data_IF_337529838615
#
_entry.id   IF_337529838615
#
_cell.length_a   1.000
_cell.length_b   1.000
_cell.length_c   1.000
_cell.angle_alpha   90.00
_cell.angle_beta   90.00
_cell.angle_gamma   90.00
#
_symmetry.space_group_name_H-M   'P 1'
#
loop_
_entity.id
_entity.type
_entity.pdbx_description
1 polymer ?
#
# COMPACT_ATOMS: atom_id res chain seq x y z
N UNK A 1 -13.80 -34.50 9.76
CA UNK A 1 -12.74 -35.05 11.13
C UNK A 1 -11.63 -34.43 10.22
N UNK A 2 -10.83 -33.36 10.91
CA UNK A 2 -10.80 -32.61 11.69
C UNK A 2 -10.90 -31.17 11.52
N UNK A 3 -12.10 -30.52 11.91
CA UNK A 3 -12.20 -28.78 12.08
C UNK A 3 -11.17 -27.98 12.71
N UNK A 4 -9.88 -27.86 12.20
CA UNK A 4 -9.05 -27.06 12.62
C UNK A 4 -9.70 -25.45 12.11
N UNK A 5 -10.53 -25.14 13.25
CA UNK A 5 -10.90 -23.90 13.26
C UNK A 5 -9.76 -23.31 13.80
N UNK A 6 -9.47 -22.43 12.84
CA UNK A 6 -7.96 -21.47 12.81
C UNK A 6 -8.00 -21.14 14.20
N UNK A 7 -7.35 -21.26 15.21
CA UNK A 7 -7.34 -20.93 16.93
C UNK A 7 -7.03 -18.92 16.16
N UNK A 8 -6.98 -18.83 15.72
CA UNK A 8 -6.98 -16.93 15.44
C UNK A 8 -8.50 -16.83 15.15
N UNK A 9 -9.30 -17.25 14.72
CA UNK A 9 -10.69 -17.21 14.02
C UNK A 9 -11.06 -17.33 14.89
N UNK A 10 -10.60 -18.61 16.06
CA UNK A 10 -11.45 -18.62 17.52
C UNK A 10 -11.75 -17.54 18.21
N UNK A 11 -10.49 -17.26 18.56
CA UNK A 11 -10.15 -15.87 19.39
C UNK A 11 -10.34 -14.60 19.12
N UNK A 12 -10.48 -14.08 17.81
CA UNK A 12 -11.25 -13.34 17.02
C UNK A 12 -12.54 -13.23 17.14
N UNK A 13 -13.30 -14.44 17.05
CA UNK A 13 -14.43 -14.36 17.25
C UNK A 13 -15.08 -14.11 18.81
N UNK A 14 -14.16 -14.32 19.41
CA UNK A 14 -14.98 -14.49 21.08
C UNK A 14 -14.21 -12.79 21.77
N UNK A 15 -13.49 -11.89 20.44
CA UNK A 15 -12.45 -10.77 21.24
C UNK A 15 -13.75 -9.86 21.67
N UNK A 16 -14.36 -9.34 22.69
CA UNK A 16 -15.45 -8.73 22.51
C UNK A 16 -14.96 -7.05 22.66
N UNK A 17 -15.50 -6.34 21.35
CA UNK A 17 -14.96 -4.95 21.33
C UNK A 17 -15.30 -4.07 22.64
N UNK A 18 -14.50 -3.99 23.81
CA UNK A 18 -14.82 -3.16 24.42
C UNK A 18 -14.67 -1.41 24.18
N UNK A 19 -15.96 -1.16 23.26
CA UNK A 19 -16.46 -0.16 23.36
C UNK A 19 -15.35 1.53 23.34
N UNK A 20 -15.73 2.12 21.96
CA UNK A 20 -15.78 3.70 22.22
C UNK A 20 -14.24 4.49 22.29
N UNK A 21 -13.03 3.52 21.96
CA UNK A 21 -11.72 5.06 22.30
C UNK A 21 -11.25 4.43 21.06
N UNK A 22 -11.49 4.83 20.34
CA UNK A 22 -10.61 5.38 19.08
C UNK A 22 -9.82 6.66 19.82
N UNK A 23 -8.50 6.13 20.99
CA UNK A 23 -7.78 7.32 21.33
C UNK A 23 -7.44 7.86 19.59
N UNK A 24 -8.11 9.31 19.39
CA UNK A 24 -7.75 9.71 18.64
C UNK A 24 -5.92 9.74 17.72
N UNK A 25 -6.15 9.22 17.13
CA UNK A 25 -4.71 8.29 16.33
C UNK A 25 -4.15 9.74 15.90
N UNK A 26 -3.33 9.16 16.86
CA UNK A 26 -2.42 10.72 17.14
C UNK A 26 -1.73 11.33 16.22
N UNK A 27 -1.64 12.53 15.42
CA UNK A 27 -1.12 13.50 14.13
C UNK A 27 -0.08 13.23 13.94
N UNK A 28 0.56 12.22 13.42
CA UNK A 28 1.71 11.98 12.99
C UNK A 28 1.51 10.92 11.46
N UNK A 29 2.91 10.85 11.17
CA UNK A 29 2.68 11.02 8.88
C UNK A 29 2.71 9.24 9.33
N UNK A 30 1.60 8.74 8.20
CA UNK A 30 2.33 7.71 8.31
C UNK A 30 3.38 6.73 7.59
N UNK A 31 3.93 5.14 7.21
CA UNK A 31 4.91 4.62 6.93
C UNK A 31 4.65 3.85 5.93
N UNK A 32 3.49 3.00 5.74
CA UNK A 32 2.81 2.09 5.16
C UNK A 32 1.63 2.20 4.48
N UNK A 33 1.66 1.69 2.96
CA UNK A 33 0.55 1.52 2.44
C UNK A 33 0.74 -0.04 1.65
N UNK A 34 -0.07 -0.84 1.52
CA UNK A 34 0.05 -2.39 1.05
C UNK A 34 -1.40 -2.73 0.04
N UNK A 35 -0.56 -3.46 -1.11
CA UNK A 35 -1.67 -4.26 -2.03
C UNK A 35 -2.29 -5.35 -1.70
N UNK A 36 -3.20 -5.66 -1.82
CA UNK A 36 -3.78 -6.88 -1.32
C UNK A 36 -3.74 -8.23 -2.29
N UNK A 37 -2.75 -9.20 -1.44
CA UNK A 37 -2.66 -10.25 -2.48
C UNK A 37 -3.88 -11.25 -2.12
N UNK A 38 -4.70 -12.00 -3.03
CA UNK A 38 -5.54 -12.77 -2.55
C UNK A 38 -4.94 -13.96 -1.38
N UNK A 39 -5.12 -13.39 -0.32
CA UNK A 39 -5.06 -15.27 0.52
C UNK A 39 -5.72 -14.63 2.21
N UNK A 40 -5.65 -15.36 2.92
CA UNK A 40 -6.36 -15.36 4.31
C UNK A 40 -5.15 -14.84 5.25
N UNK A 41 -5.43 -13.60 6.14
CA UNK A 41 -4.25 -12.70 6.55
C UNK A 41 -3.06 -12.23 5.96
N UNK A 42 -3.47 -11.21 5.48
CA UNK A 42 -2.40 -10.10 4.55
C UNK A 42 -2.59 -8.51 5.53
N UNK A 43 -1.48 -8.54 6.00
CA UNK A 43 -0.75 -7.26 6.14
C UNK A 43 -1.10 -6.27 5.21
N UNK A 44 -2.25 -5.19 5.48
CA UNK A 44 -3.12 -4.21 4.46
C UNK A 44 -2.69 -2.95 5.32
N UNK A 45 -1.97 -2.14 5.93
CA UNK A 45 -1.75 -0.67 6.15
C UNK A 45 -1.02 -1.01 7.23
N UNK A 46 0.01 0.44 8.03
CA UNK A 46 0.20 0.82 8.96
C UNK A 46 0.61 2.16 8.69
N UNK A 47 0.42 3.07 10.61
CA UNK A 47 0.90 4.02 10.52
C UNK A 47 1.96 4.24 11.05
N UNK A 48 3.16 4.48 10.60
CA UNK A 48 4.18 4.57 11.96
C UNK A 48 4.95 3.73 12.37
N UNK A 49 4.37 2.39 12.31
CA UNK A 49 4.34 1.17 12.95
C UNK A 49 3.79 1.14 14.11
N UNK A 50 2.79 1.82 14.75
CA UNK A 50 1.98 2.07 15.47
C UNK A 50 0.58 1.19 15.45
N UNK A 51 0.28 0.59 14.40
CA UNK A 51 -1.05 0.08 14.13
C UNK A 51 -0.63 -0.62 12.61
N UNK A 52 -1.10 -1.79 12.84
CA UNK A 52 -1.56 -2.99 11.75
C UNK A 52 -2.71 -3.40 11.36
N UNK A 53 -2.96 -2.81 9.87
CA UNK A 53 -4.16 -3.43 9.46
C UNK A 53 -4.08 -4.82 9.32
N UNK A 54 -4.78 -5.84 9.12
CA UNK A 54 -4.84 -7.32 8.69
C UNK A 54 -6.24 -7.74 7.97
N UNK A 55 -6.15 -7.74 6.39
CA UNK A 55 -7.61 -8.51 5.77
C UNK A 55 -7.75 -10.19 6.51
N UNK A 56 -8.06 -10.69 7.41
CA UNK A 56 -8.52 -11.97 7.66
C UNK A 56 -9.92 -12.20 7.45
N UNK A 57 -10.46 -13.64 6.69
CA UNK A 57 -11.61 -14.11 6.19
C UNK A 57 -12.58 -13.08 6.52
N UNK A 58 -12.84 -11.96 5.27
CA UNK A 58 -13.27 -11.48 4.84
C UNK A 58 -13.58 -9.93 5.95
N UNK A 59 -12.40 -9.93 6.86
CA UNK A 59 -12.59 -8.93 7.84
C UNK A 59 -11.36 -8.03 7.51
N UNK A 60 -11.28 -6.70 8.44
CA UNK A 60 -10.48 -5.87 8.32
C UNK A 60 -10.26 -5.75 9.85
N UNK A 61 -8.87 -6.29 9.90
CA UNK A 61 -8.49 -6.14 11.42
C UNK A 61 -7.89 -4.78 11.98
N UNK A 62 -8.08 -4.08 12.80
CA UNK A 62 -6.78 -3.29 12.98
C UNK A 62 -6.23 -3.35 14.37
N UNK A 63 -4.58 -4.02 14.66
CA UNK A 63 -3.91 -4.05 15.88
C UNK A 63 -3.42 -2.79 16.17
N UNK A 64 -3.13 -2.54 17.34
CA UNK A 64 -2.23 -1.73 17.95
C UNK A 64 -1.01 -2.53 17.91
N UNK A 65 -0.02 -1.97 17.86
CA UNK A 65 1.58 -2.15 17.87
C UNK A 65 2.26 -1.69 19.40
N UNK A 66 3.40 -2.33 19.99
CA UNK A 66 3.69 -3.53 19.40
C UNK A 66 2.88 -4.33 20.28
N UNK A 67 1.64 -3.87 20.96
CA UNK A 67 0.64 -4.81 21.73
C UNK A 67 -0.15 -5.93 21.26
N UNK A 68 -0.48 -5.94 19.94
CA UNK A 68 -1.63 -6.57 19.26
C UNK A 68 -2.68 -6.29 19.48
N UNK A 69 -2.89 -5.09 20.35
CA UNK A 69 -4.51 -5.41 20.86
C UNK A 69 -5.57 -4.66 19.80
N UNK A 70 -6.72 -5.61 19.61
CA UNK A 70 -7.85 -4.68 18.54
C UNK A 70 -8.55 -3.87 18.64
N UNK A 71 -8.03 -2.50 18.10
CA UNK A 71 -8.63 -1.36 18.19
C UNK A 71 -10.23 -1.83 17.35
N UNK A 72 -10.39 -2.58 16.20
CA UNK A 72 -11.23 -2.65 15.90
C UNK A 72 -11.46 -3.93 14.59
N UNK A 73 -12.67 -4.75 14.17
CA UNK A 73 -12.97 -5.39 13.41
C UNK A 73 -14.11 -4.88 12.61
N UNK A 74 -13.80 -4.95 11.20
CA UNK A 74 -15.27 -4.48 10.31
C UNK A 74 -15.29 -5.85 9.49
N UNK A 75 -16.61 -6.40 8.94
CA UNK A 75 -16.56 -6.91 7.69
C UNK A 75 -16.48 -6.27 7.01
N UNK A 76 -16.07 -6.92 6.21
CA UNK A 76 -16.00 -6.16 4.72
C UNK A 76 -17.21 -6.98 3.78
N UNK A 77 -18.20 -5.89 3.10
CA UNK A 77 -19.15 -7.25 1.89
C UNK A 77 -17.89 -7.96 1.22
N UNK A 78 -18.74 -8.93 0.64
CA UNK A 78 -17.96 -9.78 -0.68
C UNK A 78 -17.83 -8.88 -1.79
N UNK A 79 -18.49 -7.66 -1.99
CA UNK A 79 -18.62 -6.90 -3.06
C UNK A 79 -17.47 -6.05 -3.48
N UNK A 80 -17.44 -5.33 -1.89
CA UNK A 80 -16.29 -4.45 -1.68
C UNK A 80 -15.30 -5.42 -1.73
N UNK A 81 -14.95 -6.38 -0.94
CA UNK A 81 -13.66 -7.60 -0.71
C UNK A 81 -13.05 -7.69 -2.39
N UNK A 82 -14.02 -8.39 -3.63
CA UNK A 82 -13.35 -9.10 -4.40
C UNK A 82 -12.47 -7.57 -5.22
N UNK A 83 -13.72 -6.23 -4.93
CA UNK A 83 -12.51 -5.24 -5.98
C UNK A 83 -11.78 -4.00 -5.40
N UNK A 84 -11.34 -4.45 -3.86
CA UNK A 84 -10.09 -3.61 -3.21
C UNK A 84 -9.12 -3.80 -4.04
N UNK A 85 -8.24 -2.88 -4.57
CA UNK A 85 -6.96 -3.36 -5.25
C UNK A 85 -5.42 -2.86 -4.15
N UNK A 86 -5.82 -1.73 -3.36
CA UNK A 86 -4.64 -1.06 -2.36
C UNK A 86 -5.57 -0.18 -1.67
N UNK A 87 -4.08 -0.41 -0.41
CA UNK A 87 -5.08 0.35 0.84
C UNK A 87 -4.22 1.45 1.33
N UNK A 88 -4.34 2.55 2.01
CA UNK A 88 -3.35 3.78 2.98
C UNK A 88 -4.62 4.36 4.14
N UNK A 89 -3.50 4.83 4.51
CA UNK A 89 -4.03 5.10 5.66
C UNK A 89 -3.80 7.02 5.82
N UNK A 90 -4.80 7.61 5.96
CA UNK A 90 -4.90 8.78 6.21
C UNK A 90 -5.14 9.70 7.08
N UNK A 91 -3.81 9.93 7.70
CA UNK A 91 -3.69 10.65 9.29
C UNK A 91 -4.62 11.71 9.44
N UNK A 92 -4.44 13.02 8.02
CA UNK A 92 -5.46 14.01 8.77
C UNK A 92 -7.17 13.53 8.62
N UNK A 93 -7.48 12.78 8.17
CA UNK A 93 -9.17 12.05 8.23
C UNK A 93 -9.36 11.07 9.23
N UNK A 94 -7.85 10.86 9.74
CA UNK A 94 -7.76 9.76 10.81
C UNK A 94 -9.02 8.21 10.20
N UNK A 95 -8.65 8.27 8.80
CA UNK A 95 -9.44 6.76 8.36
C UNK A 95 -8.50 6.11 7.44
N UNK A 96 -8.76 4.69 7.36
CA UNK A 96 -8.66 4.36 5.71
C UNK A 96 -8.72 4.48 4.79
N UNK A 97 -8.15 4.58 3.53
CA UNK A 97 -8.38 4.90 2.18
C UNK A 97 -8.63 3.36 1.42
N UNK A 98 -9.27 2.88 1.04
CA UNK A 98 -9.32 1.54 0.31
C UNK A 98 -9.77 2.24 -1.13
N UNK A 99 -8.64 1.76 -2.15
CA UNK A 99 -9.08 1.81 -3.74
C UNK A 99 -9.78 0.39 -4.14
N UNK A 100 -10.69 0.38 -4.91
CA UNK A 100 -11.24 -0.38 -5.72
C UNK A 100 -11.55 0.26 -7.21
N UNK A 101 -11.53 -0.70 -8.01
CA UNK A 101 -11.06 0.18 -9.43
C UNK A 101 -11.16 1.14 -9.91
N UNK A 102 -12.01 2.36 -10.30
CA UNK A 102 -12.11 3.88 -10.08
C UNK A 102 -12.74 4.79 -9.22
N UNK A 103 -12.90 4.00 -7.87
CA UNK A 103 -13.24 4.38 -6.97
C UNK A 103 -12.31 4.43 -5.68
N UNK A 104 -12.84 5.53 -4.82
CA UNK A 104 -11.76 5.42 -3.56
C UNK A 104 -12.55 5.66 -2.46
N UNK A 105 -12.71 5.10 -1.14
CA UNK A 105 -13.20 4.55 -0.42
C UNK A 105 -12.60 5.32 1.16
N UNK A 106 -13.56 5.36 2.28
CA UNK A 106 -12.72 5.83 3.27
C UNK A 106 -13.50 4.71 4.50
N UNK A 107 -12.91 4.06 5.22
CA UNK A 107 -13.18 3.74 6.58
C UNK A 107 -12.48 4.43 7.59
N UNK A 108 -13.73 4.65 8.58
CA UNK A 108 -13.68 5.67 9.70
C UNK A 108 -14.00 5.05 10.98
N UNK A 109 -13.75 5.22 12.07
CA UNK A 109 -14.16 5.13 13.41
C UNK A 109 -15.51 4.48 13.16
N UNK A 110 -16.50 4.85 12.69
CA UNK A 110 -18.23 4.94 12.86
C UNK A 110 -17.99 3.92 12.13
N UNK A 111 -17.82 3.02 11.69
CA UNK A 111 -17.44 1.34 10.84
C UNK A 111 -18.69 1.52 9.70
N UNK A 112 -18.37 2.63 8.87
CA UNK A 112 -19.31 2.84 7.60
C UNK A 112 -17.81 3.15 6.48
N UNK A 113 -18.12 2.49 5.23
CA UNK A 113 -17.45 2.61 4.28
C UNK A 113 -18.10 3.44 3.48
N UNK A 114 -17.55 4.62 2.99
CA UNK A 114 -18.12 5.98 2.57
C UNK A 114 -17.21 5.83 1.02
N UNK A 115 -17.97 6.35 -0.19
CA UNK A 115 -17.10 7.13 -1.56
C UNK A 115 -17.00 8.18 -1.20
N UNK A 116 -15.27 7.87 -1.44
CA UNK A 116 -15.26 9.72 -1.06
C UNK A 116 -14.71 10.15 -2.51
N UNK A 117 -14.39 9.25 -3.61
CA UNK A 117 -14.27 9.62 -4.22
C UNK A 117 -14.05 8.76 -5.71
N UNK A 118 -14.85 8.90 -7.45
CA UNK A 118 -15.15 8.62 -8.73
C UNK A 118 -14.20 8.87 -9.34
N UNK A 119 -13.12 8.39 -10.12
CA UNK A 119 -12.02 8.53 -10.83
C UNK A 119 -12.58 8.05 -12.31
N UNK A 120 -11.71 8.69 -13.23
CA UNK A 120 -12.43 8.12 -14.54
C UNK A 120 -11.59 7.15 -14.89
N UNK A 121 -10.55 6.91 -14.61
CA UNK A 121 -9.66 5.67 -14.60
C UNK A 121 -9.31 4.34 -13.45
N UNK A 122 -9.15 2.92 -13.92
CA UNK A 122 -8.66 2.30 -12.76
C UNK A 122 -7.29 2.96 -11.82
N UNK A 123 -7.48 2.77 -10.69
CA UNK A 123 -6.47 2.85 -9.74
C UNK A 123 -6.13 1.55 -9.87
N UNK A 124 -4.71 1.75 -9.42
CA UNK A 124 -3.57 0.74 -9.52
C UNK A 124 -3.27 0.69 -8.11
N UNK A 125 -2.28 1.46 -7.56
CA UNK A 125 -1.58 1.80 -6.34
C UNK A 125 -2.19 3.50 -5.98
N UNK A 126 -2.35 3.01 -4.47
CA UNK A 126 -2.39 4.62 -3.82
C UNK A 126 -1.40 4.73 -2.37
N UNK A 127 -0.69 6.00 -2.30
CA UNK A 127 -0.33 6.16 -1.03
C UNK A 127 -0.48 7.09 -0.64
N UNK A 128 0.16 7.64 0.74
CA UNK A 128 -0.01 8.98 1.29
C UNK A 128 1.14 9.58 1.92
N UNK A 129 0.86 10.90 1.79
CA UNK A 129 1.86 11.38 2.51
C UNK A 129 1.01 12.30 3.77
N UNK A 130 1.58 12.82 4.49
CA UNK A 130 1.06 13.86 5.47
C UNK A 130 -0.02 14.95 5.12
N UNK A 131 -0.10 15.75 4.06
CA UNK A 131 -1.39 16.20 3.43
C UNK A 131 -1.83 15.59 2.66
N UNK A 132 -1.12 14.74 1.81
CA UNK A 132 -1.90 14.32 -0.30
C UNK A 132 -1.53 12.78 0.06
N UNK A 133 -2.16 12.38 -0.85
CA UNK A 133 -2.73 11.09 -1.38
C UNK A 133 -1.93 11.50 -2.75
N UNK A 134 -1.55 10.09 -3.46
CA UNK A 134 -0.83 9.52 -4.66
C UNK A 134 -1.52 8.55 -5.20
N UNK A 135 -2.24 8.88 -6.14
CA UNK A 135 -2.97 8.00 -7.09
C UNK A 135 -2.28 7.43 -8.44
N UNK A 136 -1.84 5.76 -8.30
CA UNK A 136 -1.29 5.92 -10.00
C UNK A 136 -2.20 4.89 -10.48
N UNK A 137 -2.48 5.19 -11.93
CA UNK A 137 -3.65 4.34 -12.48
C UNK A 137 -2.97 3.00 -12.82
N UNK A 138 -4.35 1.92 -13.32
CA UNK A 138 -3.49 1.03 -14.04
C UNK A 138 -2.82 1.13 -15.48
N UNK A 139 -2.07 0.47 -15.66
CA UNK A 139 -0.44 0.89 -16.47
C UNK A 139 0.18 2.03 -16.11
N UNK A 140 0.12 2.72 -15.46
CA UNK A 140 1.07 3.87 -14.72
C UNK A 140 1.07 4.65 -15.72
N UNK A 141 0.00 5.21 -16.74
CA UNK A 141 0.24 6.47 -17.77
C UNK A 141 0.35 7.76 -16.40
N UNK A 142 0.05 7.54 -15.67
CA UNK A 142 0.17 8.74 -14.22
C UNK A 142 0.15 8.82 -13.14
N UNK A 143 0.29 9.50 -12.48
CA UNK A 143 0.58 9.13 -11.00
C UNK A 143 -0.27 10.99 -10.84
N UNK A 144 -1.15 10.89 -9.65
CA UNK A 144 -1.82 12.03 -9.62
C UNK A 144 -1.56 12.69 -7.95
N UNK A 145 -1.36 13.88 -7.43
CA UNK A 145 -1.52 14.10 -6.30
C UNK A 145 -2.50 14.83 -6.23
N UNK A 146 -3.18 14.29 -4.74
CA UNK A 146 -4.79 14.72 -4.65
C UNK A 146 -4.78 15.57 -3.43
N UNK A 147 -5.40 16.71 -2.90
CA UNK A 147 -5.70 16.92 -1.36
C UNK A 147 -7.40 16.31 -1.08
N UNK A 148 -6.85 15.34 -0.02
CA UNK A 148 -8.53 15.05 0.29
C UNK A 148 -9.40 15.70 1.38
N UNK A 149 -9.93 16.16 1.75
CA UNK A 149 -11.32 16.24 2.65
C UNK A 149 -12.13 15.83 2.90
N UNK A 150 -13.34 15.81 4.04
CA UNK A 150 -14.06 14.95 4.51
C UNK A 150 -15.60 14.60 3.02
N UNK A 151 -15.34 15.43 1.99
CA UNK A 151 -16.45 14.96 1.25
C UNK A 151 -15.97 15.27 -0.24
N UNK A 152 -14.87 15.43 -0.15
CA UNK A 152 -14.27 15.96 -1.76
C UNK A 152 -12.66 15.78 -1.91
N UNK A 153 -12.04 15.41 -3.38
CA UNK A 153 -10.90 15.67 -3.66
C UNK A 153 -10.76 16.84 -4.43
N UNK A 154 -9.27 17.43 -4.19
CA UNK A 154 -9.37 18.45 -5.48
C UNK A 154 -7.32 17.73 -6.35
N UNK A 155 -7.41 17.65 -7.54
CA UNK A 155 -6.46 17.19 -8.28
C UNK A 155 -5.01 18.68 -7.89
N UNK A 156 -4.09 17.98 -7.31
CA UNK A 156 -3.07 19.16 -7.45
C UNK A 156 -2.08 19.40 -8.15
N UNK A 157 -2.11 17.91 -8.76
CA UNK A 157 -1.18 17.70 -9.94
C UNK A 157 -0.95 16.51 -10.42
N UNK A 158 -0.59 16.35 -11.93
CA UNK A 158 -0.31 15.48 -12.72
C UNK A 158 1.01 15.22 -12.96
N UNK A 159 2.09 13.76 -12.93
CA UNK A 159 3.17 13.79 -13.90
C UNK A 159 2.31 12.51 -14.45
N UNK A 160 2.91 12.56 -15.60
CA UNK A 160 2.87 11.81 -16.76
C UNK A 160 4.07 10.31 -17.14
N UNK A 161 4.08 9.54 -17.27
CA UNK A 161 4.81 8.46 -16.93
C UNK A 161 5.79 9.02 -17.63
N UNK A 162 6.04 9.46 -19.10
CA UNK A 162 7.06 10.43 -19.79
C UNK A 162 7.92 10.83 -19.16
N UNK A 163 7.62 11.76 -18.10
CA UNK A 163 8.45 12.49 -17.08
C UNK A 163 8.61 11.70 -15.73
N UNK A 164 8.44 10.49 -15.41
CA UNK A 164 8.78 10.16 -14.52
C UNK A 164 10.07 8.77 -15.16
N UNK A 165 9.50 8.59 -15.60
CA UNK A 165 10.38 6.54 -16.07
C UNK A 165 10.78 6.88 -18.10
N UNK A 166 11.80 6.13 -18.21
CA UNK A 166 12.28 5.87 -19.45
C UNK A 166 11.65 5.78 -20.58
N UNK A 167 11.58 5.92 -21.63
CA UNK A 167 10.48 5.39 -22.68
C UNK A 167 10.48 4.10 -23.11
N UNK A 168 11.51 3.47 -22.59
CA UNK A 168 11.11 2.05 -23.11
C UNK A 168 11.03 1.21 -21.83
N UNK A 169 10.37 1.86 -20.48
CA UNK A 169 9.70 1.16 -19.23
C UNK A 169 8.24 1.05 -19.50
N UNK A 170 7.57 -0.20 -19.95
CA UNK A 170 6.38 -0.27 -19.76
C UNK A 170 5.77 0.66 -18.65
N UNK A 171 5.44 0.45 -17.08
CA UNK A 171 4.98 1.44 -16.82
C UNK A 171 5.00 1.13 -15.22
N UNK A 172 4.41 2.44 -14.53
CA UNK A 172 4.70 1.83 -13.11
C UNK A 172 3.85 1.40 -12.10
N UNK A 173 3.65 0.28 -11.41
CA UNK A 173 2.85 -0.53 -11.06
C UNK A 173 2.51 -0.48 -9.10
N UNK A 174 3.75 0.26 -8.45
CA UNK A 174 3.45 0.71 -7.09
C UNK A 174 3.86 1.75 -6.86
N UNK A 175 3.37 2.16 -6.08
CA UNK A 175 4.42 3.60 -5.42
C UNK A 175 3.39 3.56 -4.04
N UNK A 176 4.80 3.69 -3.02
CA UNK A 176 4.71 4.03 -1.59
C UNK A 176 6.05 5.35 -0.86
N UNK A 177 4.84 5.82 -0.07
CA UNK A 177 5.77 7.10 0.60
C UNK A 177 5.94 6.84 2.01
N UNK A 178 7.39 7.24 2.18
CA UNK A 178 8.32 7.18 3.72
C UNK A 178 8.80 8.70 3.55
N UNK A 179 8.64 9.31 4.53
CA UNK A 179 8.99 10.69 5.21
C UNK A 179 8.98 11.18 3.56
N UNK A 180 10.00 11.85 2.70
CA UNK A 180 9.75 12.76 1.49
C UNK A 180 10.04 11.98 0.17
N UNK A 181 9.66 10.80 0.40
CA UNK A 181 10.75 10.07 -0.41
C UNK A 181 8.92 9.17 -0.85
N UNK A 182 9.15 8.59 -2.40
CA UNK A 182 8.37 8.22 -2.86
C UNK A 182 9.06 7.09 -3.83
N UNK A 183 8.98 5.95 -2.84
CA UNK A 183 9.35 4.34 -4.09
C UNK A 183 8.76 4.68 -4.81
N UNK A 184 8.99 4.15 -6.08
CA UNK A 184 8.26 3.76 -7.59
C UNK A 184 8.38 2.20 -7.84
N UNK A 185 7.52 1.28 -8.32
CA UNK A 185 8.38 0.18 -8.66
C UNK A 185 7.78 0.33 -9.97
N UNK A 186 9.06 -0.03 -11.19
CA UNK A 186 8.83 0.14 -12.57
C UNK A 186 9.37 -0.68 -13.45
N UNK A 187 8.34 -1.71 -14.23
CA UNK A 187 8.42 -2.43 -15.11
C UNK A 187 9.35 -2.25 -16.61
N UNK A 188 9.74 -2.79 -17.04
CA UNK A 188 10.83 -2.50 -17.80
C UNK A 188 10.81 -3.76 -18.76
N UNK A 189 11.11 -3.07 -20.10
CA UNK A 189 10.65 -4.13 -21.32
C UNK A 189 10.72 -5.86 -21.23
N UNK A 190 12.19 -5.61 -20.71
CA UNK A 190 11.95 -7.28 -20.49
C UNK A 190 11.64 -8.15 -19.36
N UNK A 191 10.33 -7.62 -19.02
CA UNK A 191 9.76 -7.97 -17.78
C UNK A 191 10.35 -8.01 -16.16
N UNK A 192 11.66 -7.47 -16.20
CA UNK A 192 12.20 -7.12 -15.27
C UNK A 192 11.55 -5.41 -14.43
N UNK A 193 12.23 -5.62 -13.26
CA UNK A 193 11.43 -4.77 -11.99
C UNK A 193 12.10 -3.74 -11.62
N UNK A 194 12.53 -2.51 -11.01
CA UNK A 194 13.41 -2.03 -10.52
C UNK A 194 12.64 -0.91 -9.39
N UNK A 195 13.20 -0.65 -8.44
CA UNK A 195 12.37 0.36 -7.01
C UNK A 195 13.11 2.04 -7.57
N UNK A 196 12.56 2.96 -8.26
CA UNK A 196 13.33 4.38 -8.54
C UNK A 196 12.33 4.76 -7.38
N UNK A 197 13.25 6.09 -6.57
CA UNK A 197 13.39 6.53 -5.43
C UNK A 197 13.13 8.25 -5.94
N UNK A 198 11.96 8.83 -5.50
CA UNK A 198 11.98 10.15 -6.06
C UNK A 198 11.63 11.12 -4.59
N UNK A 199 11.71 12.37 -5.14
CA UNK A 199 11.62 13.29 -3.95
C UNK A 199 9.98 13.82 -3.99
N UNK A 200 9.12 13.58 -2.69
CA UNK A 200 8.22 14.10 -2.98
C UNK A 200 7.13 15.33 -3.53
N UNK A 201 8.21 16.36 -3.19
CA UNK A 201 7.63 17.32 -3.56
C UNK A 201 7.62 17.61 -5.09
N UNK A 202 8.78 17.32 -5.36
CA UNK A 202 9.20 18.34 -6.82
C UNK A 202 8.92 16.67 -7.69
N UNK A 203 8.77 15.44 -7.53
CA UNK A 203 8.88 14.41 -8.14
C UNK A 203 10.15 14.34 -8.94
N UNK A 204 11.46 15.06 -9.04
CA UNK A 204 12.27 14.65 -9.54
C UNK A 204 12.89 13.13 -8.92
N UNK A 205 13.57 12.48 -9.68
CA UNK A 205 13.99 11.02 -9.19
C UNK A 205 15.89 11.57 -8.46
N UNK A 206 15.33 10.74 -7.29
CA UNK A 206 16.70 10.77 -6.49
C UNK A 206 17.83 9.87 -6.44
N UNK A 207 17.09 8.43 -6.72
CA UNK A 207 17.91 7.51 -6.94
C UNK A 207 16.96 6.27 -8.39
N UNK A 208 17.87 5.75 -8.73
CA UNK A 208 17.13 4.64 -9.79
C UNK A 208 17.39 3.62 -9.37
N UNK A 209 16.53 2.13 -9.38
CA UNK A 209 16.76 1.27 -8.22
C UNK A 209 17.89 0.38 -9.57
N UNK A 210 18.56 -0.84 -8.95
CA UNK A 210 18.87 -1.83 -9.59
C UNK A 210 17.80 -2.63 -10.12
N UNK A 211 17.91 -3.15 -11.34
CA UNK A 211 16.94 -3.75 -12.32
C UNK A 211 17.19 -5.37 -11.69
N UNK A 212 15.53 -5.69 -11.26
CA UNK A 212 15.54 -7.04 -11.13
C UNK A 212 15.43 -8.05 -11.71
N UNK A 213 15.72 -8.97 -12.63
CA UNK A 213 15.29 -9.74 -13.13
C UNK A 213 14.26 -11.12 -12.43
N UNK A 214 13.30 -10.98 -13.33
CA UNK A 214 12.49 -12.30 -13.27
C UNK A 214 12.66 -13.16 -13.78
N UNK A 215 13.22 -14.30 -12.75
CA UNK A 215 13.68 -15.72 -12.92
C UNK A 215 12.40 -16.94 -13.54
N UNK A 216 11.05 -16.09 -13.80
CA UNK A 216 10.44 -16.97 -14.08
C UNK A 216 9.45 -15.96 -15.33
N UNK A 217 8.81 -16.86 -16.21
CA UNK A 217 8.09 -16.31 -17.60
C UNK A 217 6.54 -15.96 -17.13
N UNK A 218 6.19 -15.68 -16.19
CA UNK A 218 5.24 -14.77 -15.00
C UNK A 218 4.69 -13.25 -15.65
N UNK A 219 3.90 -13.38 -16.91
CA UNK A 219 3.81 -12.05 -17.23
C UNK A 219 3.00 -10.70 -16.29
N UNK A 220 2.43 -11.34 -15.62
CA UNK A 220 1.26 -10.81 -15.22
C UNK A 220 0.82 -10.66 -13.34
N UNK A 221 2.13 -10.19 -12.77
CA UNK A 221 2.11 -9.79 -11.51
C UNK A 221 2.27 -8.70 -10.42
N UNK A 222 1.93 -8.38 -9.77
CA UNK A 222 1.86 -6.89 -8.81
C UNK A 222 2.80 -7.60 -7.77
N UNK A 223 3.65 -6.95 -7.51
CA UNK A 223 5.05 -7.07 -6.92
C UNK A 223 4.49 -6.10 -5.32
N UNK A 224 4.61 -6.03 -4.65
CA UNK A 224 4.11 -5.58 -3.50
C UNK A 224 5.67 -4.47 -2.57
N UNK A 225 5.34 -3.48 -2.91
CA UNK A 225 6.44 -3.07 -2.25
C UNK A 225 6.03 -2.08 -0.69
N UNK A 226 6.72 -2.50 0.21
CA UNK A 226 6.79 -2.14 1.82
C UNK A 226 8.44 -1.20 2.23
N UNK A 227 8.08 -0.15 2.26
CA UNK A 227 8.84 1.46 3.01
C UNK A 227 9.39 0.21 4.13
N UNK A 228 10.89 0.04 4.31
CA UNK A 228 11.29 0.45 5.66
C UNK A 228 12.06 1.33 5.85
N UNK A 229 12.93 2.42 5.32
CA UNK A 229 13.12 3.53 5.27
C UNK A 229 13.42 4.18 4.22
N UNK A 230 13.53 5.53 3.87
CA UNK A 230 13.66 6.14 2.88
C UNK A 230 14.50 5.86 1.28
N UNK A 231 15.17 4.64 1.48
CA UNK A 231 16.66 3.81 0.52
C UNK A 231 16.23 2.78 0.90
N UNK A 232 15.56 1.97 1.77
CA UNK A 232 15.24 0.55 2.04
C UNK A 232 14.11 -0.13 1.60
N UNK A 233 13.72 -0.96 1.20
CA UNK A 233 12.22 -1.22 0.69
C UNK A 233 12.53 -2.52 0.52
N UNK A 234 11.57 -3.19 1.25
CA UNK A 234 10.96 -4.66 0.82
C UNK A 234 10.22 -5.17 -0.17
N UNK A 235 10.45 -5.78 -1.39
CA UNK A 235 9.98 -6.30 -1.93
C UNK A 235 9.24 -7.69 -2.10
N UNK A 236 8.36 -7.59 -2.19
CA UNK A 236 7.51 -9.06 -2.22
C UNK A 236 6.81 -9.07 -3.67
N UNK A 237 7.59 -10.53 -3.99
CA UNK A 237 7.37 -11.28 -5.54
C UNK A 237 7.06 -12.74 -4.77
N UNK A 238 5.53 -12.71 -5.31
CA UNK A 238 4.39 -14.13 -4.86
C UNK A 238 5.25 -15.18 -4.72
N UNK A 239 5.90 -15.03 -5.95
CA UNK A 239 6.51 -16.25 -6.49
C UNK A 239 7.92 -16.77 -6.36
N UNK A 240 8.48 -15.49 -6.11
CA UNK A 240 9.88 -15.46 -6.56
C UNK A 240 10.91 -15.12 -4.70
N UNK A 241 9.68 -14.91 -3.59
CA UNK A 241 10.09 -14.03 -2.55
C UNK A 241 10.46 -13.17 -2.04
N UNK A 242 10.67 -12.74 -0.80
CA UNK A 242 11.31 -11.36 -0.23
C UNK A 242 12.32 -10.95 -0.53
N UNK A 243 12.49 -9.76 -1.41
CA UNK A 243 14.13 -9.07 -1.78
C UNK A 243 13.88 -7.64 -0.75
N UNK A 244 14.52 -7.99 -0.07
CA UNK A 244 15.65 -6.08 0.65
C UNK A 244 16.33 -5.75 -0.24
N UNK A 245 15.78 -4.59 -0.65
CA UNK A 245 16.25 -3.60 -1.50
C UNK A 245 17.02 -2.27 -0.71
N UNK A 246 18.02 -2.16 -0.93
CA UNK A 246 19.01 -1.46 -0.46
C UNK A 246 19.71 -0.53 -1.09
N UNK A 247 19.01 0.98 -0.70
CA UNK A 247 20.14 1.92 -2.44
C UNK A 247 20.11 2.64 -0.94
N UNK A 248 21.20 2.37 0.13
CA UNK A 248 21.87 3.49 0.90
C UNK A 248 23.10 3.87 0.39
N UNK A 249 23.68 3.22 -0.08
CA UNK A 249 25.13 3.14 -0.70
C UNK A 249 24.97 3.51 -2.23
N UNK A 250 25.40 4.46 -3.24
CA UNK A 250 25.74 4.76 -4.38
C UNK A 250 26.11 3.29 -4.85
N UNK A 251 27.09 2.71 -4.53
CA UNK A 251 27.82 1.97 -4.79
C UNK A 251 28.00 0.78 -4.82
N UNK A 252 27.80 0.22 -3.49
CA UNK A 252 27.54 -1.26 -3.15
C UNK A 252 26.14 -1.45 -2.85
N UNK A 253 25.64 -2.55 -3.35
CA UNK A 253 24.24 -3.01 -3.43
C UNK A 253 24.09 -4.29 -3.05
N UNK A 254 23.49 -4.88 -1.65
CA UNK A 254 23.35 -6.11 -1.28
C UNK A 254 21.98 -6.61 -1.42
N UNK A 255 21.57 -7.46 -2.62
CA UNK A 255 20.62 -7.96 -2.68
C UNK A 255 20.65 -9.13 -1.92
N UNK A 256 19.76 -9.11 -0.84
CA UNK A 256 19.83 -10.38 -0.22
C UNK A 256 18.75 -11.44 -0.44
N UNK A 257 18.44 -12.27 -1.26
CA UNK A 257 17.56 -12.84 -0.88
C UNK A 257 16.86 -13.57 0.22
N UNK A 258 15.51 -12.94 0.88
CA UNK A 258 15.46 -13.76 2.29
C UNK A 258 15.02 -14.96 2.03
N UNK A 259 16.20 -16.22 1.25
CA UNK A 259 15.42 -17.68 1.53
C UNK A 259 14.72 -18.39 2.60
N UNK A 260 13.19 -18.94 2.43
CA UNK A 260 12.62 -19.60 3.71
C UNK A 260 13.85 -20.70 4.03
#
# INVERSE_FOLDING_TARGET
>A
METDIDELSSHLSTLKTTSNEIAMLENRQPISTFILPSMSSCPMATDNYKHLLIYHHQTLILFSLPKFDIIFSIPITPSIESSISDICFHSILNCFLLSSSNSLYSLSSNRQIEIVHKFSNIIWSITHTSKYIFICYLFGFSIEQWEFNTNSGTLVNTWFKDSLIESLDIGINCIRAVNQHLGMTVKENNFSWRIDIFDILTMNKIRRGKTIQQENDFKNWIGILYPIDPYQWLFADGDQGLYLIDQTDEQEYKQNNIKK
#
